data_IF_661787714263
#
_entry.id   IF_661787714263
#
_cell.length_a   1.000
_cell.length_b   1.000
_cell.length_c   1.000
_cell.angle_alpha   90.00
_cell.angle_beta   90.00
_cell.angle_gamma   90.00
#
_symmetry.space_group_name_H-M   'P 1'
#
loop_
_entity.id
_entity.type
_entity.pdbx_description
1 polymer ?
#
# COMPACT_ATOMS: atom_id res chain seq x y z
N UNK A 1 -12.96 5.12 4.06
CA UNK A 1 -13.21 3.65 5.04
C UNK A 1 -11.94 3.49 5.57
N UNK A 2 -11.71 2.33 5.95
CA UNK A 2 -10.94 1.61 6.84
C UNK A 2 -10.76 0.60 5.92
N UNK A 3 -9.27 0.48 5.43
CA UNK A 3 -8.88 -0.33 4.31
C UNK A 3 -8.60 -2.07 4.90
N UNK A 4 -6.99 -1.85 6.34
CA UNK A 4 -6.59 -2.84 6.71
C UNK A 4 -7.05 -3.75 7.74
N UNK A 5 -6.73 -4.47 8.05
CA UNK A 5 -7.43 -5.27 9.27
C UNK A 5 -6.69 -5.14 10.66
N UNK A 6 -5.30 -4.30 10.69
CA UNK A 6 -4.76 -3.96 11.94
C UNK A 6 -5.65 -3.36 12.99
N UNK A 7 -5.08 -3.66 14.16
CA UNK A 7 -5.99 -2.82 15.61
C UNK A 7 -4.89 -1.89 15.54
N UNK A 8 -3.77 -1.81 15.33
CA UNK A 8 -2.58 -0.91 16.06
C UNK A 8 -2.50 0.22 15.51
N UNK A 9 -2.65 0.41 13.80
CA UNK A 9 -2.82 0.94 12.95
C UNK A 9 -4.26 1.31 12.38
N UNK A 10 -4.47 2.36 11.62
CA UNK A 10 -5.56 2.62 10.86
C UNK A 10 -5.09 3.24 9.65
N UNK A 11 -4.86 2.58 8.29
CA UNK A 11 -5.21 3.05 7.39
C UNK A 11 -6.16 3.41 6.31
N UNK A 12 -6.79 4.75 6.22
CA UNK A 12 -8.35 4.80 5.95
C UNK A 12 -8.22 5.96 4.85
N UNK A 13 -8.96 5.15 3.46
CA UNK A 13 -8.77 5.66 2.16
C UNK A 13 -9.78 6.81 2.29
N UNK A 14 -9.85 7.83 2.19
CA UNK A 14 -10.37 9.20 2.06
C UNK A 14 -11.94 9.08 1.08
N UNK A 15 -11.80 8.37 -0.18
CA UNK A 15 -12.87 8.38 -1.09
C UNK A 15 -13.75 7.11 -0.91
N UNK A 16 -14.54 6.64 -1.39
CA UNK A 16 -15.71 5.38 -1.52
C UNK A 16 -15.48 4.68 -2.79
N UNK A 17 -14.60 4.81 -3.93
CA UNK A 17 -14.19 4.54 -5.34
C UNK A 17 -12.63 4.67 -5.29
N UNK A 18 -12.25 4.23 -6.53
CA UNK A 18 -10.99 4.36 -6.97
C UNK A 18 -11.24 4.51 -8.28
N UNK A 19 -10.52 5.76 -8.40
CA UNK A 19 -10.28 5.96 -10.07
C UNK A 19 -9.34 5.86 -10.87
N UNK A 20 -9.52 5.32 -12.02
CA UNK A 20 -8.66 4.81 -13.00
C UNK A 20 -7.62 6.00 -13.83
N UNK A 21 -8.85 7.17 -13.65
CA UNK A 21 -7.65 8.52 -14.61
C UNK A 21 -7.16 9.05 -13.42
N UNK A 22 -5.93 9.29 -14.40
CA UNK A 22 -4.62 10.28 -14.03
C UNK A 22 -5.68 11.61 -13.11
N UNK A 23 -5.75 11.42 -11.85
CA UNK A 23 -5.96 12.82 -11.55
C UNK A 23 -4.50 13.52 -10.91
N UNK A 24 -4.85 15.08 -11.39
CA UNK A 24 -3.70 15.64 -11.29
C UNK A 24 -3.44 15.81 -9.20
N UNK A 25 -4.35 15.26 -8.69
CA UNK A 25 -4.30 15.37 -7.12
C UNK A 25 -3.83 13.63 -6.82
N UNK A 26 -2.82 13.53 -5.93
CA UNK A 26 -2.44 12.32 -5.35
C UNK A 26 -3.54 11.80 -4.17
N UNK A 27 -3.96 11.04 -4.43
CA UNK A 27 -4.89 10.68 -3.29
C UNK A 27 -4.42 10.17 -2.18
N UNK A 28 -4.71 10.89 -1.21
CA UNK A 28 -3.71 10.35 0.54
C UNK A 28 -4.72 9.56 1.75
N UNK A 29 -4.31 8.37 1.81
CA UNK A 29 -4.43 8.15 2.85
C UNK A 29 -4.24 8.45 3.86
N UNK A 30 -5.10 8.48 5.30
CA UNK A 30 -4.99 8.57 6.81
C UNK A 30 -4.43 7.39 7.50
N UNK A 31 -3.17 7.77 7.82
CA UNK A 31 -2.42 6.49 8.79
C UNK A 31 -2.30 6.97 10.37
N UNK A 32 -2.89 5.98 11.16
CA UNK A 32 -3.12 6.70 12.25
C UNK A 32 -2.56 5.43 13.43
N UNK A 33 -2.04 5.98 14.54
CA UNK A 33 -1.40 4.42 15.16
C UNK A 33 -1.95 5.03 16.73
N UNK A 34 -3.00 3.57 16.51
CA UNK A 34 -3.53 3.50 17.86
C UNK A 34 -2.87 3.28 19.04
N UNK A 35 -1.77 3.23 18.98
CA UNK A 35 -0.87 2.33 20.26
C UNK A 35 0.09 3.32 20.65
N UNK A 36 0.88 2.89 21.52
CA UNK A 36 2.42 3.79 21.95
C UNK A 36 3.76 3.48 21.83
N UNK A 37 3.76 2.46 20.85
CA UNK A 37 4.67 2.12 19.94
C UNK A 37 5.02 3.10 18.82
N UNK A 38 6.22 2.80 18.61
CA UNK A 38 6.46 3.78 17.16
C UNK A 38 6.42 2.69 15.94
N UNK A 39 5.90 2.93 14.82
CA UNK A 39 6.37 1.64 13.94
C UNK A 39 7.15 2.17 12.48
N UNK A 40 7.39 0.96 11.71
CA UNK A 40 8.10 1.72 10.56
C UNK A 40 7.41 1.46 9.76
N UNK A 41 6.88 1.74 9.04
CA UNK A 41 6.34 1.79 7.58
C UNK A 41 6.76 1.43 6.27
N UNK A 42 7.10 0.56 5.54
CA UNK A 42 7.82 0.76 4.17
C UNK A 42 6.51 1.23 3.25
N UNK A 43 6.56 2.62 2.19
CA UNK A 43 5.63 2.61 1.49
C UNK A 43 5.59 1.68 0.31
N UNK A 44 6.42 1.24 0.57
CA UNK A 44 5.97 -0.24 -0.98
C UNK A 44 6.08 -1.46 -0.37
N UNK A 45 6.06 -1.60 0.94
CA UNK A 45 6.22 -2.83 1.42
C UNK A 45 4.61 -3.61 1.67
N UNK A 46 3.84 -3.30 1.35
CA UNK A 46 2.65 -3.89 1.20
C UNK A 46 2.68 -4.73 -0.57
N UNK A 47 2.65 -6.00 -0.21
CA UNK A 47 2.80 -6.78 -1.13
C UNK A 47 1.82 -8.36 -1.45
N UNK A 48 1.42 -8.59 -2.28
CA UNK A 48 0.37 -9.71 -2.43
C UNK A 48 -0.39 -9.76 -4.12
N UNK A 49 -1.23 -9.61 -4.21
CA UNK A 49 -2.45 -9.99 -4.86
C UNK A 49 -4.05 -8.81 -5.69
N UNK A 50 -3.44 -8.28 -6.56
CA UNK A 50 -4.75 -7.11 -6.80
C UNK A 50 -4.91 -7.75 -8.20
N UNK A 51 -6.34 -7.55 -8.38
CA UNK A 51 -6.95 -7.77 -9.39
C UNK A 51 -8.37 -6.93 -9.58
N UNK A 52 -8.83 -6.40 -11.08
CA UNK A 52 -10.06 -5.68 -11.19
C UNK A 52 -11.27 -6.77 -11.55
N UNK A 53 -12.16 -6.89 -10.98
CA UNK A 53 -13.66 -7.58 -11.05
C UNK A 53 -14.27 -6.39 -12.52
N UNK A 54 -14.46 -6.70 -13.64
CA UNK A 54 -15.69 -6.33 -14.36
C UNK A 54 -17.10 -7.38 -14.22
N UNK A 55 -18.14 -6.33 -13.78
CA UNK A 55 -19.48 -7.48 -13.61
C UNK A 55 -19.36 -8.13 -12.74
N UNK A 56 -18.51 -8.65 -11.69
CA UNK A 56 -17.93 -9.52 -10.61
C UNK A 56 -17.30 -10.45 -11.94
N UNK A 57 -16.40 -10.63 -12.65
CA UNK A 57 -15.74 -11.55 -13.38
C UNK A 57 -14.42 -11.16 -13.43
N UNK A 58 -13.72 -11.83 -13.41
CA UNK A 58 -11.97 -11.00 -13.27
C UNK A 58 -11.96 -10.77 -14.64
N UNK A 59 -11.27 -9.36 -14.20
CA UNK A 59 -11.46 -8.76 -15.84
C UNK A 59 -9.68 -8.84 -16.33
N UNK A 60 -9.28 -9.66 -17.52
CA UNK A 60 -7.86 -9.85 -17.95
C UNK A 60 -7.53 -8.92 -18.35
N UNK A 61 -6.48 -8.15 -17.64
CA UNK A 61 -4.99 -7.40 -18.10
C UNK A 61 -4.84 -7.37 -20.05
N UNK A 62 -4.61 -6.27 -20.34
CA UNK A 62 -4.45 -5.87 -21.82
C UNK A 62 -3.07 -6.43 -21.95
N UNK A 63 -1.91 -5.56 -20.75
CA UNK A 63 -0.58 -6.11 -20.49
C UNK A 63 -0.51 -5.47 -19.09
N UNK A 64 0.82 -6.41 -19.05
CA UNK A 64 1.04 -6.16 -18.12
C UNK A 64 3.08 -5.57 -17.83
N UNK A 65 3.25 -4.50 -17.07
CA UNK A 65 4.22 -3.73 -16.84
C UNK A 65 5.18 -4.41 -16.37
N UNK A 66 5.91 -5.07 -17.17
CA UNK A 66 7.69 -5.94 -16.62
C UNK A 66 8.64 -4.57 -16.37
N UNK A 67 8.34 -3.91 -15.61
CA UNK A 67 9.38 -3.37 -14.26
C UNK A 67 9.74 -4.03 -13.41
N UNK A 68 11.34 -4.19 -13.50
CA UNK A 68 11.97 -4.56 -12.43
C UNK A 68 11.76 -3.84 -11.42
N UNK A 69 12.07 -4.21 -9.82
CA UNK A 69 12.00 -3.46 -8.24
C UNK A 69 13.54 -2.82 -9.11
N UNK A 70 13.25 -1.44 -8.11
CA UNK A 70 14.14 -0.52 -7.93
C UNK A 70 15.21 -0.66 -6.37
N UNK A 71 16.18 -1.57 -6.34
CA UNK A 71 16.95 -1.32 -4.84
C UNK A 71 17.15 -0.16 -4.57
N UNK A 72 16.25 0.12 -3.59
CA UNK A 72 16.92 1.15 -2.73
C UNK A 72 18.13 1.17 -1.70
N UNK A 73 18.73 1.86 -1.92
CA UNK A 73 19.81 2.47 -0.59
C UNK A 73 20.12 3.09 0.49
N UNK A 74 20.91 2.74 1.20
CA UNK A 74 20.50 3.31 3.17
C UNK A 74 19.76 4.83 2.71
N UNK A 75 20.58 5.64 1.83
CA UNK A 75 19.84 6.88 2.18
C UNK A 75 18.42 7.18 1.60
N UNK A 76 18.20 6.04 0.77
CA UNK A 76 16.91 6.25 -0.62
C UNK A 76 15.73 5.23 0.97
N UNK A 77 16.54 4.61 1.93
CA UNK A 77 15.78 3.92 3.03
C UNK A 77 15.41 5.01 3.89
N UNK A 78 16.17 5.51 4.48
CA UNK A 78 15.94 6.83 5.41
C UNK A 78 15.19 8.28 4.86
N UNK A 79 15.26 8.09 3.40
CA UNK A 79 13.96 9.00 2.77
C UNK A 79 12.97 8.48 2.46
N UNK A 80 12.46 7.08 2.59
CA UNK A 80 11.48 6.72 2.21
C UNK A 80 10.78 5.87 3.08
N UNK A 81 11.34 5.41 4.20
CA UNK A 81 10.40 4.58 5.41
C UNK A 81 9.82 5.50 6.20
N UNK A 82 8.88 5.43 6.35
CA UNK A 82 7.83 5.98 7.32
C UNK A 82 8.09 5.83 8.95
N UNK A 83 8.38 6.88 9.41
CA UNK A 83 8.22 6.94 11.21
C UNK A 83 7.03 7.18 11.83
N UNK A 84 6.04 6.47 12.22
CA UNK A 84 4.74 6.73 12.62
C UNK A 84 4.78 6.79 14.18
N UNK A 85 4.54 7.62 15.03
CA UNK A 85 4.89 8.30 16.40
C UNK A 85 4.07 7.52 16.92
N UNK A 86 3.75 7.40 18.35
CA UNK A 86 2.54 6.98 19.39
C UNK A 86 1.72 8.27 18.66
N UNK A 87 0.69 7.66 18.46
CA UNK A 87 -0.77 8.36 18.78
C UNK A 87 -0.65 9.14 17.16
N UNK A 88 0.51 8.63 16.74
CA UNK A 88 0.76 10.17 15.63
C UNK A 88 -0.70 9.64 14.35
N UNK A 89 -1.34 10.41 13.60
CA UNK A 89 -2.34 10.10 12.43
C UNK A 89 -1.58 11.65 11.33
N UNK A 90 -1.29 10.74 10.04
CA UNK A 90 -0.32 11.92 9.05
C UNK A 90 -1.29 11.11 7.94
N UNK A 91 -1.19 12.22 6.89
CA UNK A 91 -1.63 12.00 5.28
C UNK A 91 -0.65 11.21 4.40
N UNK A 92 -0.80 10.27 3.95
CA UNK A 92 0.49 9.45 2.74
C UNK A 92 -0.10 8.78 1.98
N UNK A 93 0.36 8.56 0.52
CA UNK A 93 -0.26 7.74 -0.25
C UNK A 93 0.58 6.29 0.13
N UNK A 94 0.00 5.67 0.13
CA UNK A 94 0.50 4.26 0.22
C UNK A 94 0.63 3.67 -0.92
N UNK A 95 1.41 2.79 -1.43
CA UNK A 95 1.18 2.02 -2.63
C UNK A 95 0.46 0.52 -1.90
N UNK A 96 -1.03 0.35 -2.34
CA UNK A 96 -1.87 -0.94 -1.49
C UNK A 96 -1.31 -2.44 -1.96
N UNK A 97 -0.42 -2.38 -3.26
CA UNK A 97 -0.14 -3.53 -3.70
C UNK A 97 1.41 -3.16 -4.83
N UNK A 98 2.01 -3.41 -4.24
CA UNK A 98 3.57 -2.85 -5.25
C UNK A 98 4.24 -3.82 -6.43
N UNK A 99 3.24 -5.42 -6.19
CA UNK A 99 3.34 -6.17 -7.20
C UNK A 99 2.41 -6.30 -8.01
N UNK A 100 1.11 -5.34 -8.07
CA UNK A 100 0.16 -5.46 -9.67
C UNK A 100 0.91 -4.63 -10.38
N UNK A 101 1.02 -4.97 -11.24
CA UNK A 101 1.44 -4.69 -12.73
C UNK A 101 0.76 -4.75 -13.86
N UNK A 102 -0.71 -4.86 -13.79
CA UNK A 102 -2.00 -4.93 -14.61
C UNK A 102 -1.95 -3.91 -15.36
N UNK A 103 -2.30 -3.35 -16.33
CA UNK A 103 -2.84 -2.26 -17.52
C UNK A 103 -4.28 -3.27 -17.73
N UNK A 104 -5.49 -2.58 -17.74
CA UNK A 104 -6.56 -2.78 -17.81
C UNK A 104 -7.37 -1.40 -19.26
N UNK A 105 -7.77 -1.99 -20.02
CA UNK A 105 -8.88 -1.20 -20.56
C UNK A 105 -9.88 -1.50 -20.27
N UNK A 106 -10.83 -0.25 -20.00
CA UNK A 106 -12.17 -0.09 -19.32
C UNK A 106 -13.14 0.35 -19.98
N UNK A 107 -14.47 -0.33 -20.69
CA UNK A 107 -15.52 0.13 -21.09
C UNK A 107 -16.30 0.99 -20.10
N UNK A 108 -17.01 2.46 -20.68
CA UNK A 108 -17.58 3.00 -19.83
C UNK A 108 -19.10 2.76 -19.26
N UNK A 109 -19.44 1.62 -19.61
CA UNK A 109 -20.99 1.23 -19.73
C UNK A 109 -20.98 -0.16 -18.37
N UNK A 110 -19.66 -0.93 -18.44
CA UNK A 110 -19.73 -1.74 -17.31
C UNK A 110 -18.81 -1.21 -15.51
N UNK A 111 -19.42 -2.28 -15.20
CA UNK A 111 -19.16 -1.81 -13.59
C UNK A 111 -17.82 -2.77 -13.30
N UNK A 112 -17.13 -1.75 -12.35
CA UNK A 112 -15.69 -2.13 -12.01
C UNK A 112 -15.79 -2.54 -10.51
N UNK A 113 -14.85 -3.64 -10.14
CA UNK A 113 -14.33 -3.35 -8.45
C UNK A 113 -12.65 -3.34 -8.74
N UNK A 114 -11.83 -2.93 -7.64
CA UNK A 114 -10.08 -3.13 -7.66
C UNK A 114 -10.89 -4.27 -5.74
N UNK A 115 -9.93 -5.36 -6.21
CA UNK A 115 -10.02 -6.16 -5.34
C UNK A 115 -7.93 -6.47 -5.00
N UNK A 116 -8.11 -5.90 -3.72
CA UNK A 116 -7.13 -5.93 -3.42
C UNK A 116 -6.54 -6.67 -1.75
N UNK A 117 -5.41 -7.70 -1.94
CA UNK A 117 -5.08 -8.48 -1.17
C UNK A 117 -3.35 -8.05 -0.78
N UNK A 118 -2.78 -7.47 0.08
CA UNK A 118 -1.82 -7.34 0.21
C UNK A 118 -1.60 -7.27 1.88
N UNK A 119 -0.15 -7.80 2.07
CA UNK A 119 0.53 -7.80 3.27
C UNK A 119 1.66 -7.16 3.59
N UNK A 120 1.99 -6.20 4.83
CA UNK A 120 2.74 -5.72 4.95
C UNK A 120 3.68 -6.41 6.23
N UNK A 121 5.03 -6.50 6.05
CA UNK A 121 5.59 -7.40 7.30
C UNK A 121 6.96 -7.22 7.29
N UNK A 122 8.74 -7.64 8.28
CA UNK A 122 8.99 -7.54 7.87
C UNK A 122 10.16 -7.81 6.81
N UNK A 123 9.56 -9.07 6.25
CA UNK A 123 9.99 -9.75 5.00
C UNK A 123 10.08 -8.97 3.61
N UNK A 124 8.74 -8.42 3.56
CA UNK A 124 8.26 -7.23 2.76
C UNK A 124 8.99 -5.71 2.65
N UNK A 125 9.15 -5.68 3.76
CA UNK A 125 9.75 -4.07 4.01
C UNK A 125 11.29 -3.76 3.48
N UNK A 126 11.76 -5.36 3.45
CA UNK A 126 13.46 -5.61 3.82
C UNK A 126 13.39 -5.73 2.01
N UNK A 127 12.35 -6.38 1.20
CA UNK A 127 12.60 -7.04 0.04
C UNK A 127 13.42 -5.92 -0.91
N UNK A 128 13.48 -4.79 -0.44
CA UNK A 128 14.19 -3.78 -1.82
C UNK A 128 14.84 -2.76 -0.98
N UNK A 129 16.05 -3.65 -0.14
CA UNK A 129 17.52 -3.06 0.50
C UNK A 129 17.16 -2.29 1.96
N UNK A 130 16.23 -2.38 2.51
CA UNK A 130 16.37 -1.50 4.00
C UNK A 130 16.82 -2.75 5.15
N UNK A 131 16.88 -3.55 5.21
CA UNK A 131 17.67 -4.40 5.71
C UNK A 131 18.19 -3.58 7.67
N UNK A 132 19.67 -2.91 6.59
CA UNK A 132 20.34 -2.49 7.94
C UNK A 132 19.53 -1.89 8.45
N UNK A 133 19.08 -0.39 7.57
CA UNK A 133 18.40 0.54 8.96
C UNK A 133 16.90 0.06 9.53
N UNK A 134 16.58 -1.14 9.31
CA UNK A 134 15.26 -1.28 9.48
C UNK A 134 15.95 -1.68 11.01
N UNK A 135 17.08 -2.59 11.00
CA UNK A 135 17.71 -3.16 11.90
C UNK A 135 18.10 -1.96 12.95
N UNK A 136 18.99 -1.24 12.95
CA UNK A 136 18.78 -0.17 13.83
C UNK A 136 18.00 0.39 14.34
N UNK A 137 16.75 0.83 13.55
CA UNK A 137 15.77 1.10 14.29
C UNK A 137 14.59 0.22 14.94
N UNK A 138 14.71 -1.06 14.23
CA UNK A 138 14.14 -2.23 15.65
C UNK A 138 15.27 -1.78 17.17
N UNK A 139 16.75 -2.04 16.36
CA UNK A 139 17.67 -1.71 18.26
C UNK A 139 17.08 -0.53 18.68
N UNK A 140 16.04 0.65 18.48
CA UNK A 140 16.39 1.51 19.11
C UNK A 140 14.25 1.43 19.53
N UNK A 141 13.73 -0.07 19.26
CA UNK A 141 12.79 -0.38 20.24
C UNK A 141 11.53 0.10 19.07
N UNK A 142 11.70 0.24 17.76
CA UNK A 142 10.79 0.66 16.91
C UNK A 142 10.63 -0.54 16.06
N UNK A 143 9.03 -0.74 15.85
CA UNK A 143 8.27 -2.57 15.40
C UNK A 143 8.08 -1.77 13.97
N UNK A 144 8.40 -2.49 12.56
CA UNK A 144 8.32 -2.98 11.49
C UNK A 144 6.08 -3.36 11.89
N UNK A 145 5.40 -2.37 10.90
CA UNK A 145 4.44 -2.70 10.88
C UNK A 145 3.88 -4.02 10.35
N UNK A 146 3.13 -5.16 10.88
CA UNK A 146 2.57 -6.35 10.57
C UNK A 146 1.39 -6.74 10.74
N UNK A 147 0.50 -5.80 9.09
CA UNK A 147 -0.41 -5.36 8.63
C UNK A 147 -0.59 -6.38 7.11
N UNK A 148 -2.19 -7.01 6.88
CA UNK A 148 -2.90 -6.97 5.95
C UNK A 148 -4.17 -6.15 5.42
N UNK A 149 -4.20 -5.49 4.07
CA UNK A 149 -4.88 -4.96 3.13
C UNK A 149 -5.89 -6.12 2.68
N UNK A 150 -7.46 -6.01 2.75
CA UNK A 150 -8.59 -6.60 2.05
C UNK A 150 -9.02 -5.99 1.84
N UNK A 151 -9.02 -5.42 0.75
CA UNK A 151 -10.60 -4.50 0.62
C UNK A 151 -10.73 -4.76 -0.84
N UNK A 152 -12.30 -4.34 -1.06
CA UNK A 152 -12.92 -4.39 -2.47
C UNK A 152 -13.52 -3.06 -2.87
N UNK A 153 -13.11 -2.78 -3.78
CA UNK A 153 -13.48 -0.81 -4.02
C UNK A 153 -14.38 -0.65 -5.21
N UNK A 154 -15.22 -0.43 -5.28
CA UNK A 154 -15.54 0.35 -6.77
C UNK A 154 -14.33 0.86 -7.31
N UNK A 155 -14.55 0.69 -8.41
CA UNK A 155 -13.33 1.07 -9.90
C UNK A 155 -14.39 2.31 -10.81
N UNK A 156 -13.92 3.31 -10.94
CA UNK A 156 -14.77 4.09 -11.86
C UNK A 156 -13.64 4.57 -13.01
N UNK A 157 -13.55 4.22 -14.07
CA UNK A 157 -12.40 4.51 -14.81
C UNK A 157 -12.75 5.68 -15.43
#
# INVERSE_FOLDING_TARGET
MKLNKGKDIDITYPQSYISAQKTKTVIKETIKNNTNNTYIIDPYGFYGESYTLENNKILKPYMYINEGYVSRNDRLCRETLIILKPKESILLSLVLNTNNKSVYKYSKTNKYEEVIKSLHNKYNATLLGCDDYIEELESKGYKVLEDSIVAKIPLIP
#
